data_IF_635300822411
#
_entry.id   IF_635300822411
#
_cell.length_a   1.000
_cell.length_b   1.000
_cell.length_c   1.000
_cell.angle_alpha   90.00
_cell.angle_beta   90.00
_cell.angle_gamma   90.00
#
_symmetry.space_group_name_H-M   'P 1'
#
loop_
_entity.id
_entity.type
_entity.pdbx_description
1 polymer ?
#
# COMPACT_ATOMS: atom_id res chain seq x y z
N UNK A 1 45.31 0.65 -18.31
CA UNK A 1 44.12 0.30 -18.54
C UNK A 1 43.48 -0.70 -17.54
N UNK A 2 42.93 -0.40 -16.49
CA UNK A 2 42.29 -1.03 -15.33
C UNK A 2 40.89 -1.46 -16.30
N UNK A 3 41.20 -2.81 -16.72
CA UNK A 3 39.65 -3.50 -16.72
C UNK A 3 38.67 -3.13 -15.75
N UNK A 4 37.53 -2.49 -16.34
CA UNK A 4 36.15 -1.82 -15.21
C UNK A 4 36.06 -3.40 -14.98
N UNK A 5 36.36 -3.89 -13.39
CA UNK A 5 35.07 -5.05 -12.91
C UNK A 5 33.91 -4.80 -12.99
N UNK A 6 33.05 -4.26 -13.52
CA UNK A 6 31.58 -3.86 -13.05
C UNK A 6 30.80 -5.35 -13.81
N UNK A 7 30.29 -5.26 -12.66
CA UNK A 7 29.69 -6.89 -13.20
C UNK A 7 28.28 -6.28 -14.20
N UNK A 8 28.11 -6.31 -14.87
CA UNK A 8 26.69 -6.11 -15.79
C UNK A 8 25.97 -7.29 -15.56
N UNK A 9 24.84 -6.67 -14.38
CA UNK A 9 23.40 -7.48 -14.19
C UNK A 9 23.04 -8.15 -15.26
N UNK A 10 23.01 -9.60 -15.28
CA UNK A 10 21.45 -10.42 -16.28
C UNK A 10 20.21 -10.71 -15.42
N UNK A 11 19.47 -10.26 -16.71
CA UNK A 11 18.13 -10.67 -15.41
C UNK A 11 17.33 -11.76 -16.49
N UNK A 12 17.32 -12.74 -15.39
CA UNK A 12 16.98 -14.46 -16.02
C UNK A 12 15.41 -14.19 -15.53
N UNK A 13 14.57 -14.83 -16.13
CA UNK A 13 13.22 -14.96 -16.16
C UNK A 13 12.21 -13.48 -15.05
N UNK A 14 12.99 -12.50 -14.96
CA UNK A 14 12.41 -11.53 -13.80
C UNK A 14 13.59 -11.44 -12.96
N UNK A 15 14.25 -12.49 -12.21
CA UNK A 15 15.70 -11.67 -11.37
C UNK A 15 16.53 -11.46 -11.90
N UNK A 16 17.08 -10.63 -11.48
CA UNK A 16 18.12 -9.98 -11.84
C UNK A 16 19.71 -10.46 -10.92
N UNK A 17 21.17 -11.16 -11.47
CA UNK A 17 22.06 -11.51 -10.84
C UNK A 17 22.46 -10.57 -9.34
N UNK A 18 22.34 -9.27 -9.80
CA UNK A 18 22.35 -8.49 -8.77
C UNK A 18 21.15 -8.40 -7.66
N UNK A 19 20.17 -9.25 -7.61
CA UNK A 19 19.08 -9.64 -6.41
C UNK A 19 19.74 -10.73 -5.63
N UNK A 20 19.94 -11.77 -6.47
CA UNK A 20 20.65 -13.39 -6.19
C UNK A 20 21.38 -13.54 -7.20
N UNK A 21 22.56 -14.20 -6.97
CA UNK A 21 23.70 -14.69 -7.90
C UNK A 21 23.35 -15.76 -8.58
N UNK A 22 22.70 -16.45 -8.11
CA UNK A 22 21.81 -18.00 -8.85
C UNK A 22 20.49 -17.29 -9.44
N UNK A 23 20.16 -16.04 -10.21
CA UNK A 23 18.89 -15.81 -11.25
C UNK A 23 19.11 -16.42 -12.56
N UNK A 24 20.38 -16.99 -12.95
CA UNK A 24 20.64 -18.13 -13.92
C UNK A 24 20.05 -19.41 -13.85
N UNK A 25 20.12 -20.04 -13.02
CA UNK A 25 19.75 -21.09 -12.18
C UNK A 25 18.04 -21.46 -11.81
N UNK A 26 17.56 -20.43 -11.81
CA UNK A 26 16.26 -20.26 -11.59
C UNK A 26 15.40 -21.00 -10.82
N UNK A 27 16.30 -21.76 -9.26
CA UNK A 27 15.48 -21.82 -8.31
C UNK A 27 15.10 -20.80 -7.39
N UNK A 28 15.97 -19.67 -7.63
CA UNK A 28 15.45 -18.30 -6.61
C UNK A 28 13.95 -18.10 -7.26
N UNK A 29 13.30 -17.82 -8.27
CA UNK A 29 12.97 -17.51 -9.06
C UNK A 29 11.09 -18.34 -8.38
N UNK A 30 10.55 -18.11 -8.15
CA UNK A 30 9.28 -18.59 -7.32
C UNK A 30 8.25 -18.13 -8.36
N UNK A 31 7.43 -18.79 -9.11
CA UNK A 31 6.14 -18.08 -9.94
C UNK A 31 5.05 -18.01 -9.37
N UNK A 32 4.49 -16.55 -9.26
CA UNK A 32 3.07 -16.69 -9.04
C UNK A 32 2.57 -18.21 -8.75
N UNK A 33 2.22 -18.69 -9.98
CA UNK A 33 1.43 -20.02 -10.67
C UNK A 33 1.99 -21.17 -9.66
N UNK A 34 3.31 -21.54 -9.62
CA UNK A 34 4.15 -22.55 -8.77
C UNK A 34 3.78 -22.29 -7.53
N UNK A 35 3.53 -20.76 -6.32
CA UNK A 35 3.27 -20.99 -5.48
C UNK A 35 1.41 -21.22 -5.26
N UNK A 36 0.54 -21.10 -6.14
CA UNK A 36 -0.99 -20.87 -6.12
C UNK A 36 -1.15 -22.46 -6.49
N UNK A 37 -0.45 -22.98 -7.08
CA UNK A 37 -0.66 -24.33 -7.40
C UNK A 37 -0.21 -25.55 -6.59
N UNK A 38 0.86 -24.98 -5.82
CA UNK A 38 0.99 -25.79 -4.49
C UNK A 38 0.66 -25.53 -3.47
N UNK A 39 0.04 -24.50 -2.77
CA UNK A 39 -0.72 -23.78 -2.07
C UNK A 39 -2.32 -24.71 -1.93
N UNK A 40 -2.87 -24.76 -3.37
CA UNK A 40 -4.35 -25.26 -3.50
C UNK A 40 -3.87 -27.06 -3.10
N UNK A 41 -2.88 -27.29 -3.79
CA UNK A 41 -2.66 -28.90 -3.84
C UNK A 41 -2.64 -29.11 -2.13
N UNK A 42 -1.89 -28.52 -1.36
CA UNK A 42 -1.41 -28.50 0.27
C UNK A 42 -3.30 -28.28 0.85
N UNK A 43 -3.80 -27.30 0.29
CA UNK A 43 -5.66 -27.02 0.98
C UNK A 43 -6.21 -28.09 1.10
N UNK A 44 -6.50 -29.00 -0.32
CA UNK A 44 -6.66 -30.06 -0.70
C UNK A 44 -6.41 -31.39 -0.14
N UNK A 45 -5.33 -31.42 0.31
CA UNK A 45 -4.63 -32.60 1.16
C UNK A 45 -5.39 -32.29 2.29
N UNK A 46 -5.17 -31.26 3.56
CA UNK A 46 -5.22 -31.22 4.29
C UNK A 46 -7.16 -30.96 4.47
N UNK A 47 -7.89 -31.06 3.73
CA UNK A 47 -9.09 -31.66 3.17
C UNK A 47 -9.40 -32.94 3.50
N UNK A 48 -8.43 -33.64 2.72
CA UNK A 48 -8.34 -34.87 2.20
C UNK A 48 -8.44 -35.91 3.63
N UNK A 49 -7.45 -35.26 4.68
CA UNK A 49 -7.28 -35.89 6.02
C UNK A 49 -8.41 -35.98 6.96
N UNK A 50 -9.28 -35.24 6.43
CA UNK A 50 -10.74 -35.10 7.55
C UNK A 50 -11.33 -36.75 7.23
N UNK A 51 -10.99 -37.57 6.04
CA UNK A 51 -11.72 -38.38 5.62
C UNK A 51 -11.06 -39.77 6.23
N UNK A 52 -11.36 -40.27 7.62
CA UNK A 52 -10.57 -41.52 7.95
C UNK A 52 -11.32 -41.81 9.77
N UNK A 53 -10.62 -42.47 10.52
CA UNK A 53 -10.90 -42.89 12.02
C UNK A 53 -10.30 -41.66 12.72
N UNK A 54 -10.88 -40.55 12.84
CA UNK A 54 -11.12 -39.69 13.68
C UNK A 54 -11.74 -39.44 14.74
N UNK A 55 -11.22 -39.62 16.28
CA UNK A 55 -12.30 -39.32 17.41
C UNK A 55 -10.91 -38.56 18.22
N UNK A 56 -12.60 -37.52 18.46
CA UNK A 56 -12.07 -36.53 19.36
C UNK A 56 -11.90 -35.61 17.95
N UNK A 57 -12.93 -34.25 17.95
CA UNK A 57 -12.94 -33.46 17.25
C UNK A 57 -11.74 -32.39 16.91
N UNK A 58 -10.49 -32.51 17.89
CA UNK A 58 -9.57 -31.59 17.76
C UNK A 58 -8.59 -31.94 16.41
N UNK A 59 -8.45 -32.97 15.94
CA UNK A 59 -7.31 -32.91 14.99
C UNK A 59 -8.63 -32.18 13.45
N UNK A 60 -9.40 -32.33 13.33
CA UNK A 60 -10.31 -32.31 12.48
C UNK A 60 -10.37 -30.45 12.39
N UNK A 61 -10.78 -29.97 14.00
CA UNK A 61 -10.98 -28.58 14.09
C UNK A 61 -9.38 -27.68 13.47
N UNK A 62 -7.94 -28.52 13.80
CA UNK A 62 -6.96 -28.27 13.45
C UNK A 62 -6.82 -27.97 11.98
N UNK A 63 -6.80 -29.30 11.15
CA UNK A 63 -6.87 -29.17 9.74
C UNK A 63 -7.52 -28.32 9.11
N UNK A 64 -9.30 -28.32 9.67
CA UNK A 64 -9.75 -27.13 8.59
C UNK A 64 -9.04 -25.54 8.76
N UNK A 65 -8.74 -25.31 10.05
CA UNK A 65 -8.16 -24.13 10.23
C UNK A 65 -7.31 -23.78 9.47
N UNK A 66 -6.09 -24.59 9.49
CA UNK A 66 -4.89 -24.45 8.89
C UNK A 66 -5.30 -24.26 7.27
N UNK A 67 -6.22 -25.36 6.73
CA UNK A 67 -6.55 -24.98 5.36
C UNK A 67 -7.66 -23.62 5.26
N UNK A 68 -8.08 -23.09 5.94
CA UNK A 68 -8.85 -21.62 5.85
C UNK A 68 -7.83 -21.03 5.49
N UNK A 69 -6.25 -20.80 6.90
CA UNK A 69 -5.58 -19.66 6.80
C UNK A 69 -5.21 -20.14 5.46
N UNK A 70 -4.15 -21.23 4.83
CA UNK A 70 -3.59 -21.44 3.80
C UNK A 70 -4.55 -20.77 2.56
N UNK A 71 -6.05 -20.95 2.17
CA UNK A 71 -6.47 -20.61 1.65
C UNK A 71 -7.07 -18.94 1.37
N UNK A 72 -7.38 -18.45 2.52
CA UNK A 72 -7.57 -16.90 2.82
C UNK A 72 -5.76 -16.28 2.44
N UNK A 73 -4.89 -17.09 2.54
CA UNK A 73 -3.34 -16.10 2.21
C UNK A 73 -3.53 -16.69 0.55
N UNK A 74 -3.67 -17.40 -0.03
CA UNK A 74 -3.66 -17.93 -1.42
C UNK A 74 -4.68 -16.90 -2.16
N UNK A 75 -5.77 -16.23 -1.70
CA UNK A 75 -6.99 -15.70 -2.00
C UNK A 75 -6.13 -13.93 -2.14
N UNK A 76 -5.20 -13.71 -0.74
CA UNK A 76 -5.04 -12.28 -0.86
C UNK A 76 -3.96 -12.18 -2.07
N UNK A 77 -3.05 -13.35 -1.57
CA UNK A 77 -2.09 -13.42 -2.75
C UNK A 77 -2.42 -13.68 -4.32
N UNK A 78 -3.66 -14.10 -4.64
CA UNK A 78 -4.48 -14.24 -6.06
C UNK A 78 -4.58 -12.80 -6.77
N UNK A 79 -5.35 -12.45 -5.29
CA UNK A 79 -6.15 -10.72 -5.88
C UNK A 79 -5.66 -9.65 -5.48
N UNK A 80 -4.53 -9.80 -4.63
CA UNK A 80 -3.35 -8.46 -3.95
C UNK A 80 -4.21 -7.62 -3.91
N UNK A 81 -5.43 -7.15 -3.17
CA UNK A 81 -6.30 -6.27 -2.98
C UNK A 81 -5.63 -4.95 -2.42
N UNK A 82 -5.56 -3.69 -3.73
CA UNK A 82 -5.23 -2.68 -3.10
C UNK A 82 -5.86 -1.95 -2.12
N UNK A 83 -5.38 -2.17 -0.80
CA UNK A 83 -6.32 -1.62 0.55
C UNK A 83 -6.09 -0.32 0.32
N UNK A 84 -6.31 0.99 1.30
CA UNK A 84 -6.75 1.85 1.05
C UNK A 84 -5.30 2.60 1.03
N UNK A 85 -5.29 2.67 -0.72
CA UNK A 85 -4.20 3.94 -1.23
C UNK A 85 -4.51 5.25 -1.16
N UNK A 86 -3.76 6.04 -0.12
CA UNK A 86 -4.02 7.21 0.02
C UNK A 86 -3.37 7.85 -1.30
N UNK A 87 -4.50 8.10 -2.30
CA UNK A 87 -4.46 8.94 -3.76
C UNK A 87 -4.22 10.34 -3.65
N UNK A 88 -2.84 10.45 -4.07
CA UNK A 88 -2.88 12.37 -3.98
C UNK A 88 -3.61 12.56 -4.63
N UNK A 89 -4.65 14.06 -4.35
CA UNK A 89 -5.40 14.51 -5.39
C UNK A 89 -4.23 15.43 -6.08
N UNK A 90 -4.08 15.16 -7.20
CA UNK A 90 -3.21 16.57 -8.26
C UNK A 90 -3.92 17.11 -8.73
N UNK A 91 -3.41 18.19 -9.40
CA UNK A 91 -4.60 18.97 -10.55
C UNK A 91 -5.26 18.34 -11.67
N UNK A 92 -4.73 16.69 -11.94
CA UNK A 92 -5.00 15.89 -12.99
C UNK A 92 -6.07 15.11 -12.59
N UNK A 93 -6.11 14.74 -11.03
CA UNK A 93 -7.09 13.62 -10.51
C UNK A 93 -7.91 13.66 -9.74
N UNK A 94 -8.54 14.76 -10.10
CA UNK A 94 -9.62 15.35 -9.14
C UNK A 94 -11.11 14.67 -9.55
N UNK A 95 -12.24 14.49 -8.40
CA UNK A 95 -13.12 13.60 -8.98
C UNK A 95 -13.84 14.76 -9.14
N UNK A 96 -15.55 14.06 -10.56
CA UNK A 96 -16.21 15.53 -11.29
C UNK A 96 -16.42 16.13 -11.30
N UNK A 97 -17.06 16.34 -9.09
CA UNK A 97 -17.71 17.51 -8.88
C UNK A 97 -16.38 17.98 -7.86
N UNK A 98 -14.46 18.34 -7.83
CA UNK A 98 -14.32 18.81 -6.83
C UNK A 98 -14.03 20.38 -7.80
N UNK A 99 -14.44 21.80 -7.04
CA UNK A 99 -13.68 22.61 -7.36
C UNK A 99 -12.67 23.30 -6.71
N UNK A 100 -12.00 23.72 -7.40
CA UNK A 100 -10.44 24.26 -6.69
C UNK A 100 -10.95 25.35 -6.08
N UNK A 101 -9.91 25.69 -4.86
CA UNK A 101 -10.60 26.72 -4.24
C UNK A 101 -9.62 27.89 -4.81
N UNK A 102 -9.89 29.29 -4.97
CA UNK A 102 -9.07 30.36 -5.47
C UNK A 102 -8.26 30.44 -4.49
N UNK A 103 -6.95 29.72 -4.67
CA UNK A 103 -6.10 30.29 -3.72
C UNK A 103 -5.61 31.28 -3.22
N UNK A 104 -5.67 32.43 -4.73
CA UNK A 104 -5.04 33.33 -4.41
C UNK A 104 -6.17 34.50 -3.74
N UNK A 105 -7.32 34.43 -4.12
CA UNK A 105 -8.47 35.09 -3.32
C UNK A 105 -8.28 34.12 -1.63
N UNK A 106 -8.71 33.19 -1.33
CA UNK A 106 -8.35 32.72 -0.11
C UNK A 106 -7.02 33.35 0.85
N UNK A 107 -6.29 33.29 -0.10
CA UNK A 107 -4.55 33.71 0.38
C UNK A 107 -4.69 35.72 1.04
N UNK A 108 -5.36 36.16 0.09
CA UNK A 108 -6.11 37.85 0.26
C UNK A 108 -6.58 38.04 0.74
N UNK A 109 -7.58 37.12 1.13
CA UNK A 109 -9.08 37.51 2.32
C UNK A 109 -8.81 36.99 3.41
N UNK A 110 -7.96 35.79 3.72
CA UNK A 110 -7.71 35.30 5.20
C UNK A 110 -8.33 33.91 4.85
N UNK A 111 -9.25 33.25 4.11
CA UNK A 111 -10.63 32.41 3.83
C UNK A 111 -10.24 31.32 3.41
N UNK A 112 -10.81 30.48 3.40
CA UNK A 112 -10.97 28.65 3.08
C UNK A 112 -9.35 28.44 3.81
N UNK A 113 -8.76 27.65 3.20
CA UNK A 113 -7.93 27.04 4.02
C UNK A 113 -6.61 27.85 4.91
N UNK A 114 -6.70 28.94 4.52
CA UNK A 114 -6.05 30.15 5.47
C UNK A 114 -7.08 30.94 6.71
N UNK A 115 -8.12 30.95 6.83
CA UNK A 115 -9.04 31.19 8.16
C UNK A 115 -8.31 30.64 8.97
N UNK A 116 -7.65 29.56 9.63
CA UNK A 116 -7.48 28.76 10.70
C UNK A 116 -6.26 28.95 10.83
N UNK A 117 -5.13 29.63 10.28
CA UNK A 117 -3.55 29.93 10.58
C UNK A 117 -3.75 30.18 11.66
N UNK A 118 -2.83 29.39 12.64
CA UNK A 118 -2.24 30.23 13.69
C UNK A 118 -0.92 30.92 13.59
N UNK A 119 -0.66 31.86 14.80
CA UNK A 119 -0.10 33.09 14.81
C UNK A 119 1.48 33.05 14.05
N UNK A 120 1.88 31.59 13.71
CA UNK A 120 2.99 31.34 13.64
C UNK A 120 3.21 31.15 12.20
N UNK A 121 2.04 30.68 11.72
CA UNK A 121 1.81 30.66 10.15
C UNK A 121 1.68 32.15 9.58
N UNK A 122 0.59 32.56 10.02
CA UNK A 122 0.89 34.10 9.45
C UNK A 122 2.18 35.11 9.73
N UNK A 123 3.13 34.80 10.55
CA UNK A 123 4.38 35.27 10.68
C UNK A 123 4.69 34.74 9.31
N UNK A 124 4.96 33.44 9.09
CA UNK A 124 5.35 32.54 8.20
C UNK A 124 5.12 33.39 6.26
N UNK A 125 4.01 33.93 6.82
CA UNK A 125 3.63 34.39 5.68
C UNK A 125 3.93 36.21 5.98
N UNK A 126 4.43 36.45 6.83
CA UNK A 126 4.95 38.06 6.78
C UNK A 126 3.36 39.03 7.07
N UNK A 127 2.34 38.06 7.72
CA UNK A 127 1.04 38.70 8.53
C UNK A 127 1.30 38.95 9.84
N UNK A 128 1.25 39.92 10.03
CA UNK A 128 1.22 40.61 11.72
C UNK A 128 0.13 40.01 12.33
N UNK A 129 -0.50 38.69 13.09
CA UNK A 129 -1.49 38.37 13.66
C UNK A 129 -2.70 39.15 14.35
N UNK A 130 -1.89 40.46 14.92
CA UNK A 130 -2.66 41.89 15.32
C UNK A 130 -3.61 42.48 14.28
N UNK A 131 -3.13 42.31 12.76
CA UNK A 131 -3.55 42.88 12.01
C UNK A 131 -4.75 42.18 11.30
N UNK A 132 -5.11 41.19 11.50
CA UNK A 132 -6.07 40.22 11.15
C UNK A 132 -6.85 39.29 12.06
N UNK A 133 -6.72 39.71 13.37
CA UNK A 133 -7.50 39.84 14.48
C UNK A 133 -8.87 39.78 14.83
N UNK A 134 -9.30 41.29 13.66
CA UNK A 134 -10.57 41.29 13.65
C UNK A 134 -11.18 39.71 12.84
N UNK A 135 -10.66 39.71 11.60
CA UNK A 135 -11.08 38.54 10.75
C UNK A 135 -11.61 37.44 11.45
N UNK A 136 -10.80 37.37 12.71
CA UNK A 136 -10.79 35.64 12.66
C UNK A 136 -12.18 35.81 14.57
N UNK A 137 -12.37 36.97 14.92
CA UNK A 137 -13.75 36.88 15.54
C UNK A 137 -14.88 36.98 14.86
N UNK A 138 -15.02 37.14 13.31
CA UNK A 138 -16.25 37.00 13.46
C UNK A 138 -17.03 35.30 12.55
N UNK A 139 -15.85 34.78 12.67
CA UNK A 139 -16.09 33.52 12.44
C UNK A 139 -16.77 32.61 14.08
N UNK A 140 -17.04 33.68 15.13
CA UNK A 140 -17.25 32.67 16.42
C UNK A 140 -18.93 33.14 16.47
N UNK A 141 -19.34 33.76 16.08
CA UNK A 141 -20.95 34.30 15.80
C UNK A 141 -21.59 33.84 15.31
#
# INVERSE_FOLDING_TARGET
MAASHEIVPEVHKGTSTLDVPSAALGWSELSRTTVQVSGWVSVGILLAYNFGNHTGHVETIWLLVIAAVIALGLLIHLFEPNLSQVRTITGHNKPANHVEPDWDYDQATLSGSYAQLSDSELRALNIDPSRVAHLRQVEKA
#
